data_IF_338418294618
#
_entry.id   IF_338418294618
#
_cell.length_a   1.000
_cell.length_b   1.000
_cell.length_c   1.000
_cell.angle_alpha   90.00
_cell.angle_beta   90.00
_cell.angle_gamma   90.00
#
_symmetry.space_group_name_H-M   'P 1'
#
loop_
_entity.id
_entity.type
_entity.pdbx_description
1 polymer ?
#
# COMPACT_ATOMS: atom_id res chain seq x y z
N UNK A 1 -18.31 -6.88 -5.21
CA UNK A 1 -17.32 -6.10 -5.18
C UNK A 1 -16.50 -6.35 -6.93
N UNK A 2 -16.21 -4.69 -7.29
CA UNK A 2 -15.49 -4.88 -8.51
C UNK A 2 -13.93 -4.60 -8.57
N UNK A 3 -13.80 -5.80 -9.18
CA UNK A 3 -11.98 -5.53 -9.32
C UNK A 3 -11.66 -4.37 -10.54
N UNK A 4 -10.61 -3.75 -10.46
CA UNK A 4 -10.12 -2.93 -11.57
C UNK A 4 -9.09 -3.85 -12.84
N UNK A 5 -9.20 -3.90 -13.72
CA UNK A 5 -8.06 -4.01 -14.39
C UNK A 5 -7.04 -3.20 -14.57
N UNK A 6 -5.95 -3.38 -15.18
CA UNK A 6 -4.75 -2.25 -15.23
C UNK A 6 -5.17 -1.07 -15.97
N UNK A 7 -6.04 -1.34 -17.60
CA UNK A 7 -6.72 -0.39 -18.34
C UNK A 7 -7.22 0.73 -16.91
N UNK A 8 -8.15 0.49 -16.19
CA UNK A 8 -8.49 0.99 -15.22
C UNK A 8 -7.60 1.68 -14.29
N UNK A 9 -7.07 0.98 -14.19
CA UNK A 9 -5.74 1.63 -13.13
C UNK A 9 -4.46 2.68 -14.05
N UNK A 10 -4.55 2.33 -15.24
CA UNK A 10 -3.88 3.65 -16.12
C UNK A 10 -4.77 5.08 -15.93
N UNK A 11 -5.59 4.56 -15.73
CA UNK A 11 -6.49 6.19 -15.54
C UNK A 11 -6.68 6.96 -14.26
N UNK A 12 -6.49 6.05 -13.23
CA UNK A 12 -5.85 6.64 -11.76
C UNK A 12 -4.85 7.01 -11.77
N UNK A 13 -3.66 6.18 -12.14
CA UNK A 13 -2.07 6.50 -11.52
C UNK A 13 -1.83 6.77 -13.18
N UNK A 14 -0.19 7.54 -12.64
CA UNK A 14 0.39 7.85 -14.43
C UNK A 14 1.14 6.31 -14.66
N UNK A 15 0.88 6.08 -16.14
CA UNK A 15 2.16 5.16 -16.82
C UNK A 15 3.74 4.59 -16.04
N UNK A 16 3.95 4.91 -15.53
CA UNK A 16 5.21 5.08 -15.29
C UNK A 16 5.09 4.21 -13.62
N UNK A 17 4.17 4.47 -12.71
CA UNK A 17 3.65 4.25 -11.38
C UNK A 17 3.46 2.51 -11.30
N UNK A 18 2.86 2.13 -12.75
CA UNK A 18 2.09 0.61 -12.64
C UNK A 18 2.70 -0.30 -13.29
N UNK A 19 4.52 0.52 -13.30
CA UNK A 19 5.61 -0.54 -13.24
C UNK A 19 6.50 -0.90 -12.24
N UNK A 20 5.72 -0.53 -11.35
CA UNK A 20 6.07 -1.14 -10.27
C UNK A 20 5.07 -1.70 -8.79
N UNK A 21 5.43 -2.35 -7.59
CA UNK A 21 4.88 -3.15 -7.07
C UNK A 21 3.89 -2.21 -6.18
N UNK A 22 2.31 -1.80 -6.66
CA UNK A 22 1.29 -1.49 -6.77
C UNK A 22 0.58 -1.85 -6.53
N UNK A 23 -0.56 -1.42 -5.52
CA UNK A 23 -2.07 -1.99 -4.98
C UNK A 23 -3.30 -0.86 -4.86
N UNK A 24 -4.42 -1.09 -5.34
CA UNK A 24 -5.31 -0.04 -5.50
C UNK A 24 -6.19 -0.58 -4.24
N UNK A 25 -6.75 -0.22 -3.37
CA UNK A 25 -7.75 -0.27 -2.24
C UNK A 25 -8.77 0.82 -2.32
N UNK A 26 -10.03 -0.29 -1.92
CA UNK A 26 -11.36 0.83 -2.38
C UNK A 26 -12.01 0.91 -0.66
N UNK A 27 -11.80 2.28 -0.29
CA UNK A 27 -12.08 2.59 1.07
C UNK A 27 -13.93 2.55 1.18
N UNK A 28 -14.22 2.46 0.17
CA UNK A 28 -15.91 2.01 0.37
C UNK A 28 -16.39 1.07 0.75
N UNK A 29 -15.75 0.31 0.73
CA UNK A 29 -16.01 -1.29 1.11
C UNK A 29 -15.56 -1.34 2.46
N UNK A 30 -15.98 -2.17 3.36
CA UNK A 30 -15.75 -2.39 5.16
C UNK A 30 -14.32 -2.95 4.32
N UNK A 31 -13.25 -2.92 5.57
CA UNK A 31 -11.60 -3.15 6.22
C UNK A 31 -10.76 -2.44 4.11
N UNK A 32 -11.20 -1.48 3.84
CA UNK A 32 -10.84 -0.94 2.75
C UNK A 32 -9.77 -2.02 1.73
N UNK A 33 -10.44 -2.87 1.15
CA UNK A 33 -9.84 -4.03 0.70
C UNK A 33 -9.11 -3.50 -0.81
N UNK A 34 -8.07 -4.61 -0.93
CA UNK A 34 -7.30 -4.37 -2.22
C UNK A 34 -8.42 -4.68 -3.26
N UNK A 35 -8.29 -3.84 -4.61
CA UNK A 35 -9.23 -4.02 -5.53
C UNK A 35 -8.57 -4.19 -6.59
N UNK A 36 -7.29 -4.24 -6.57
CA UNK A 36 -6.13 -4.64 -7.81
C UNK A 36 -4.54 -4.38 -7.10
N UNK A 37 -4.24 -5.69 -7.37
CA UNK A 37 -2.55 -5.99 -7.16
C UNK A 37 -1.61 -5.87 -8.53
N UNK A 38 -0.78 -5.66 -8.60
CA UNK A 38 0.27 -5.52 -9.83
C UNK A 38 0.48 -7.05 -9.92
N UNK A 39 2.05 -7.26 -10.90
CA UNK A 39 2.37 -8.34 -11.13
C UNK A 39 4.23 -8.61 -10.21
N UNK A 40 4.03 -7.49 -10.54
CA UNK A 40 5.64 -6.80 -9.42
C UNK A 40 5.21 -7.29 -7.97
N UNK A 41 3.93 -6.96 -7.52
CA UNK A 41 3.38 -7.01 -5.68
C UNK A 41 3.62 -8.27 -5.66
N UNK A 42 3.16 -9.33 -6.66
CA UNK A 42 2.45 -10.79 -6.17
C UNK A 42 4.35 -11.61 -6.66
N UNK A 43 5.40 -11.03 -7.35
CA UNK A 43 6.73 -11.46 -7.36
C UNK A 43 7.50 -11.03 -6.20
N UNK A 44 7.42 -9.88 -5.61
CA UNK A 44 8.13 -9.24 -4.62
C UNK A 44 7.82 -10.34 -3.34
N UNK A 45 6.18 -10.18 -2.72
CA UNK A 45 5.52 -10.39 -1.93
C UNK A 45 5.64 -12.03 -1.63
N UNK A 46 5.61 -13.01 -3.00
CA UNK A 46 4.72 -14.58 -2.95
C UNK A 46 4.00 -14.52 -3.07
N UNK A 47 2.89 -13.80 -2.32
CA UNK A 47 1.53 -14.07 -2.77
C UNK A 47 1.23 -13.82 -4.24
N UNK A 48 0.14 -14.84 -4.61
CA UNK A 48 -0.93 -14.82 -5.94
C UNK A 48 -1.99 -13.95 -5.08
N UNK A 49 -2.30 -13.16 -6.71
CA UNK A 49 -3.48 -12.16 -6.89
C UNK A 49 -4.52 -12.87 -6.34
N UNK A 50 -4.72 -14.45 -6.54
CA UNK A 50 -6.15 -14.91 -6.12
C UNK A 50 -5.99 -14.69 -4.61
N UNK A 51 -4.93 -14.92 -3.86
CA UNK A 51 -4.96 -14.94 -2.33
C UNK A 51 -5.31 -13.96 -1.64
N UNK A 52 -4.53 -12.35 -2.42
CA UNK A 52 -4.86 -11.30 -1.59
C UNK A 52 -5.73 -10.66 -2.16
N UNK A 53 -6.21 -10.78 -3.78
CA UNK A 53 -7.84 -9.74 -3.81
C UNK A 53 -8.52 -9.95 -2.74
N UNK A 54 -9.38 -8.37 -2.82
CA UNK A 54 -10.54 -8.56 -1.86
C UNK A 54 -10.33 -8.69 -0.27
N UNK A 55 -8.64 -8.61 -0.09
CA UNK A 55 -8.10 -8.60 1.67
C UNK A 55 -7.34 -7.08 1.62
N UNK A 56 -7.70 -6.86 2.85
CA UNK A 56 -6.61 -5.84 3.34
C UNK A 56 -5.18 -6.20 3.38
N UNK A 57 -4.03 -5.10 2.91
CA UNK A 57 -2.97 -5.07 2.66
C UNK A 57 -2.14 -5.16 4.30
N UNK A 58 -2.53 -5.45 5.52
CA UNK A 58 -1.97 -5.80 6.55
C UNK A 58 -1.51 -7.27 6.45
N UNK A 59 -1.93 -7.67 6.34
CA UNK A 59 -1.59 -9.24 6.30
C UNK A 59 -0.25 -9.37 5.79
N UNK A 60 0.82 -8.39 4.99
CA UNK A 60 2.28 -8.19 5.36
C UNK A 60 2.80 -7.98 6.37
N UNK A 61 1.94 -7.39 7.03
CA UNK A 61 2.97 -6.89 8.83
C UNK A 61 3.38 -8.41 9.48
N UNK A 62 3.73 -7.75 10.87
CA UNK A 62 4.24 -9.15 11.69
C UNK A 62 4.70 -8.97 12.99
N UNK A 63 5.30 -10.01 13.64
CA UNK A 63 5.38 -9.82 14.87
C UNK A 63 6.11 -8.62 15.31
N UNK A 64 7.75 -8.49 14.50
CA UNK A 64 8.27 -7.23 14.61
C UNK A 64 8.05 -5.87 13.70
N UNK A 65 6.29 -5.55 13.29
CA UNK A 65 6.64 -4.72 12.67
C UNK A 65 6.03 -4.03 13.80
N UNK A 66 6.81 -2.57 13.96
CA UNK A 66 6.51 -1.57 14.85
C UNK A 66 4.75 -0.80 14.93
N UNK A 67 4.41 -1.12 16.03
CA UNK A 67 3.43 -0.38 15.77
C UNK A 67 2.73 1.00 15.98
N UNK A 68 4.15 1.89 15.82
CA UNK A 68 4.24 3.48 15.82
C UNK A 68 3.77 3.13 14.50
N UNK A 69 4.67 2.67 13.20
CA UNK A 69 4.25 2.90 12.07
C UNK A 69 2.97 2.42 11.76
N UNK A 70 2.37 1.18 12.02
CA UNK A 70 1.12 0.90 11.91
C UNK A 70 0.03 2.43 12.21
N UNK A 71 -0.29 2.44 13.22
CA UNK A 71 -0.75 3.74 14.09
C UNK A 71 -0.54 5.42 12.59
N UNK A 72 0.95 5.79 12.29
CA UNK A 72 0.71 6.47 11.78
C UNK A 72 0.09 6.24 9.86
N UNK A 73 0.13 5.19 9.54
CA UNK A 73 -0.83 5.16 8.53
C UNK A 73 -2.02 5.31 8.48
N UNK A 74 -3.03 4.28 9.91
CA UNK A 74 -3.90 4.40 10.16
C UNK A 74 -4.36 5.99 9.81
N UNK A 75 -3.32 7.09 10.72
CA UNK A 75 -3.61 8.66 11.02
C UNK A 75 -3.52 8.84 9.58
N UNK A 76 -2.65 8.76 8.39
CA UNK A 76 -2.82 9.32 7.68
C UNK A 76 -3.98 9.09 6.21
N UNK A 77 -3.99 7.66 6.40
CA UNK A 77 -5.74 7.11 5.97
C UNK A 77 -6.77 7.82 6.32
N UNK A 78 -7.22 8.01 7.58
CA UNK A 78 -8.22 8.85 8.13
C UNK A 78 -8.23 10.21 7.64
N UNK A 79 -6.91 11.13 7.26
CA UNK A 79 -6.81 12.21 7.71
C UNK A 79 -6.68 11.97 5.63
N UNK A 80 -6.82 11.27 5.49
CA UNK A 80 -6.75 11.23 3.10
C UNK A 80 -5.70 11.64 2.88
N UNK A 81 -4.42 11.07 3.82
CA UNK A 81 -3.68 12.36 3.24
C UNK A 81 -2.28 11.54 2.77
N UNK A 82 -1.22 11.62 1.78
CA UNK A 82 -0.20 11.17 1.11
C UNK A 82 0.60 10.71 2.83
N UNK A 83 1.33 9.74 3.01
CA UNK A 83 2.58 8.98 3.59
C UNK A 83 3.37 8.24 2.96
N UNK A 84 4.64 8.54 3.24
CA UNK A 84 5.82 7.88 2.99
C UNK A 84 6.58 7.08 4.38
N UNK A 85 6.47 6.33 4.33
CA UNK A 85 7.00 5.58 5.90
C UNK A 85 8.16 4.15 5.57
N UNK A 86 9.09 3.92 6.60
CA UNK A 86 9.78 2.47 6.07
C UNK A 86 9.48 1.57 6.97
N UNK A 87 8.35 0.85 6.75
CA UNK A 87 7.82 -0.53 7.39
C UNK A 87 8.55 -2.61 7.15
N UNK A 88 8.67 -2.38 8.62
CA UNK A 88 8.84 -4.08 8.49
C UNK A 88 7.97 -4.82 7.84
N UNK A 89 7.91 -5.47 7.09
CA UNK A 89 6.87 -6.50 6.05
C UNK A 89 7.41 -7.68 6.22
N UNK A 90 6.77 -8.85 5.88
CA UNK A 90 6.67 -10.36 5.47
C UNK A 90 6.31 -10.79 4.67
N UNK A 91 7.14 -11.54 3.42
CA UNK A 91 6.50 -12.03 2.43
C UNK A 91 6.00 -13.63 2.83
N UNK A 92 5.25 -14.38 1.56
CA UNK A 92 4.18 -15.51 2.40
C UNK A 92 5.43 -16.51 2.71
N UNK A 93 6.19 -16.73 2.79
CA UNK A 93 7.65 -17.62 3.00
C UNK A 93 7.68 -17.25 4.79
N UNK A 94 7.55 -16.39 5.07
CA UNK A 94 7.64 -15.59 6.20
C UNK A 94 8.91 -14.88 6.35
N UNK A 95 9.93 -14.31 5.15
CA UNK A 95 11.09 -14.05 5.06
C UNK A 95 10.63 -12.13 5.40
N UNK A 96 11.45 -11.31 6.25
CA UNK A 96 11.45 -10.27 6.28
C UNK A 96 11.91 -9.25 5.62
N UNK A 97 11.15 -8.20 5.07
CA UNK A 97 11.96 -6.86 4.11
C UNK A 97 11.29 -5.57 4.84
N UNK A 98 12.37 -4.86 4.74
CA UNK A 98 12.10 -3.37 4.73
C UNK A 98 11.30 -2.78 3.34
N UNK A 99 10.25 -1.94 3.84
CA UNK A 99 9.54 -1.64 2.33
C UNK A 99 9.12 -0.12 3.09
N UNK A 100 9.91 0.61 1.83
CA UNK A 100 9.38 2.06 1.70
C UNK A 100 7.81 2.37 1.02
N UNK A 101 6.90 2.37 2.19
CA UNK A 101 5.30 2.14 1.54
C UNK A 101 5.14 3.25 1.30
N UNK A 102 4.73 3.71 0.18
CA UNK A 102 3.94 5.13 -0.16
C UNK A 102 2.67 4.83 -0.27
N UNK A 103 1.49 5.43 -0.02
CA UNK A 103 0.33 5.33 0.29
C UNK A 103 -0.25 6.97 -0.11
N UNK A 104 -1.13 6.84 -1.10
CA UNK A 104 -1.52 8.28 -1.53
C UNK A 104 -3.21 8.12 -1.83
N UNK A 105 -3.92 8.83 -1.82
CA UNK A 105 -5.27 9.45 -2.13
C UNK A 105 -5.63 9.45 -3.38
N UNK A 106 -6.52 8.33 -4.08
CA UNK A 106 -7.32 9.00 -5.12
C UNK A 106 -8.03 9.70 -5.07
N UNK A 107 -8.42 10.78 -5.75
CA UNK A 107 -10.07 11.53 -5.68
C UNK A 107 -10.57 11.31 -7.22
N UNK A 108 -11.77 11.47 -7.28
CA UNK A 108 -11.81 12.12 -8.65
C UNK A 108 -12.41 13.78 -8.84
N UNK A 109 -12.97 14.05 -9.84
CA UNK A 109 -12.91 15.55 -10.21
C UNK A 109 -13.45 16.38 -8.78
N UNK A 110 -14.02 15.70 -8.45
CA UNK A 110 -15.49 16.39 -7.19
C UNK A 110 -14.68 16.49 -5.88
N UNK A 111 -13.22 15.75 -6.13
CA UNK A 111 -12.38 15.93 -4.58
C UNK A 111 -13.31 14.72 -3.86
N UNK A 112 -13.87 13.75 -4.05
CA UNK A 112 -14.24 12.86 -3.17
C UNK A 112 -13.36 11.52 -3.98
N UNK A 113 -13.11 11.37 -2.10
CA UNK A 113 -12.01 10.01 -2.23
C UNK A 113 -12.53 8.63 -2.71
N UNK A 114 -12.20 8.26 -3.66
CA UNK A 114 -12.34 7.00 -4.05
C UNK A 114 -11.66 5.51 -4.06
N UNK A 115 -10.23 5.81 -3.86
CA UNK A 115 -9.48 4.49 -4.00
C UNK A 115 -8.00 5.43 -3.03
N UNK A 116 -7.66 4.06 -2.43
CA UNK A 116 -5.99 4.35 -2.19
C UNK A 116 -5.08 3.56 -3.05
N UNK A 117 -3.84 4.26 -3.77
CA UNK A 117 -2.52 4.16 -4.16
C UNK A 117 -1.41 3.24 -3.22
N UNK A 118 -1.10 2.48 -2.95
CA UNK A 118 0.26 1.63 -2.49
C UNK A 118 1.00 1.38 -3.24
N UNK A 119 2.34 1.40 -3.14
CA UNK A 119 3.03 1.39 -3.54
C UNK A 119 4.12 0.73 -2.69
N UNK A 120 5.11 -0.18 -2.65
CA UNK A 120 5.77 -1.32 -1.85
C UNK A 120 7.13 -0.60 -2.76
N UNK A 121 7.75 -0.41 -1.84
CA UNK A 121 9.81 -0.40 -2.64
C UNK A 121 10.55 -1.18 -1.35
N UNK A 122 10.65 -2.08 -1.74
CA UNK A 122 11.78 -3.01 -0.82
C UNK A 122 12.94 -1.92 -0.63
N UNK A 123 13.40 -1.88 0.57
CA UNK A 123 14.82 -1.20 0.69
C UNK A 123 15.68 -2.05 1.44
N UNK A 124 17.13 -1.67 1.39
CA UNK A 124 17.98 -2.23 2.21
C UNK A 124 18.01 -1.85 3.82
N UNK A 125 18.26 -2.29 5.13
CA UNK A 125 18.32 -2.20 6.29
C UNK A 125 18.94 -0.66 6.62
N UNK A 126 20.00 -0.46 5.58
CA UNK A 126 20.77 0.54 5.83
C UNK A 126 20.01 2.06 5.71
N UNK A 127 19.20 1.68 4.33
CA UNK A 127 18.35 2.84 4.09
C UNK A 127 17.27 3.35 4.75
N UNK A 128 16.86 2.56 5.93
CA UNK A 128 15.90 2.62 6.45
C UNK A 128 15.73 3.93 7.49
N UNK A 129 14.92 4.89 7.40
CA UNK A 129 14.89 6.15 7.61
C UNK A 129 13.58 5.69 9.13
N UNK A 130 13.52 6.25 10.17
CA UNK A 130 12.75 6.58 10.74
C UNK A 130 12.35 8.27 10.94
N UNK A 131 10.88 8.27 10.99
CA UNK A 131 10.50 9.18 11.33
C UNK A 131 9.45 9.59 12.66
N UNK A 132 9.75 10.85 13.14
CA UNK A 132 8.97 11.26 14.02
C UNK A 132 7.12 11.09 13.78
N UNK A 133 6.46 10.88 14.68
CA UNK A 133 5.23 11.00 14.21
C UNK A 133 3.82 12.13 13.91
N UNK A 134 3.64 11.95 12.65
CA UNK A 134 2.99 12.85 11.97
C UNK A 134 3.84 13.87 11.16
N UNK A 135 5.24 13.77 10.87
CA UNK A 135 6.07 14.76 10.20
C UNK A 135 6.33 14.00 8.73
N UNK A 136 5.68 13.28 7.99
CA UNK A 136 5.72 12.09 6.94
C UNK A 136 4.18 12.59 6.41
N UNK A 137 3.36 13.23 7.08
CA UNK A 137 1.81 13.37 6.30
C UNK A 137 1.58 14.69 5.59
N UNK A 138 2.00 14.56 4.00
CA UNK A 138 1.70 15.85 2.97
C UNK A 138 0.28 16.00 3.31
#
# INVERSE_FOLDING_TARGET
MKYLDEKNVLQLLNRSEIKHSIVISDPSIKDCPMVYVSKEFCEQTGYKMEDVLGKNCRFLQGPETDPNDIEQIRLAIRLKKKITIDILNYKRNGEKFWNRLRIMPIFDEKKKLIYFAGEQNPISIESVRRYSFGKIID
#
